data_IF_349636865289
#
_entry.id   IF_349636865289
#
_cell.length_a   1.000
_cell.length_b   1.000
_cell.length_c   1.000
_cell.angle_alpha   90.00
_cell.angle_beta   90.00
_cell.angle_gamma   90.00
#
_symmetry.space_group_name_H-M   'P 1'
#
loop_
_entity.id
_entity.type
_entity.pdbx_description
1 polymer ?
#
# COMPACT_ATOMS: atom_id res chain seq x y z
N UNK A 1 -22.78 -40.42 9.85
CA UNK A 1 -23.22 -40.35 8.16
C UNK A 1 -21.90 -39.36 7.94
N UNK A 2 -21.21 -39.81 6.84
CA UNK A 2 -20.44 -39.20 6.18
C UNK A 2 -21.23 -38.62 5.22
N UNK A 3 -21.75 -37.37 4.91
CA UNK A 3 -22.06 -36.80 3.78
C UNK A 3 -21.55 -37.05 2.25
N UNK A 4 -21.58 -37.91 1.67
CA UNK A 4 -20.46 -37.56 0.42
C UNK A 4 -20.96 -36.10 -0.30
N UNK A 5 -21.48 -35.12 -0.28
CA UNK A 5 -21.94 -34.18 -0.79
C UNK A 5 -21.28 -32.92 -0.39
N UNK A 6 -20.99 -31.78 -0.75
CA UNK A 6 -20.18 -30.51 -0.44
C UNK A 6 -21.40 -29.88 -0.63
N UNK A 7 -21.91 -28.76 -0.09
CA UNK A 7 -22.77 -28.10 -0.31
C UNK A 7 -21.32 -26.56 -0.72
N UNK A 8 -21.76 -25.92 -1.69
CA UNK A 8 -21.22 -24.59 -2.06
C UNK A 8 -22.42 -23.54 -2.29
N UNK A 9 -22.00 -22.19 -2.42
CA UNK A 9 -22.57 -21.23 -2.65
C UNK A 9 -21.49 -20.38 -3.06
N UNK A 10 -22.18 -20.25 -4.58
CA UNK A 10 -21.59 -19.06 -5.59
C UNK A 10 -22.37 -18.10 -5.70
N UNK A 11 -21.35 -16.92 -5.66
CA UNK A 11 -21.93 -15.61 -5.84
C UNK A 11 -21.88 -15.08 -7.36
N UNK A 12 -23.26 -14.93 -7.93
CA UNK A 12 -23.55 -14.68 -9.00
C UNK A 12 -23.96 -13.49 -9.55
N UNK A 13 -23.63 -12.38 -8.22
CA UNK A 13 -24.10 -10.88 -8.42
C UNK A 13 -23.20 -10.26 -9.26
N UNK A 14 -23.38 -9.26 -9.14
CA UNK A 14 -22.31 -7.94 -10.04
C UNK A 14 -21.42 -7.38 -8.08
N UNK A 15 -20.44 -7.10 -9.07
CA UNK A 15 -19.60 -6.25 -7.67
C UNK A 15 -19.76 -4.86 -7.32
N UNK A 16 -19.92 -4.75 -5.95
CA UNK A 16 -20.83 -3.95 -5.26
C UNK A 16 -19.65 -2.56 -4.85
N UNK A 17 -18.62 -3.60 -4.31
CA UNK A 17 -17.56 -2.26 -3.89
C UNK A 17 -16.31 -3.01 -4.44
N UNK A 18 -15.47 -1.76 -5.08
CA UNK A 18 -13.57 -1.52 -5.43
C UNK A 18 -12.71 -1.38 -3.89
N UNK A 19 -12.17 -1.91 -3.57
CA UNK A 19 -10.83 -1.35 -1.99
C UNK A 19 -10.17 -1.05 -2.96
N UNK A 20 -9.73 0.02 -3.13
CA UNK A 20 -8.22 0.82 -3.62
C UNK A 20 -7.06 0.74 -2.37
N UNK A 21 -6.09 0.89 -2.94
CA UNK A 21 -4.78 1.24 -2.04
C UNK A 21 -4.40 2.15 -2.58
N UNK A 22 -3.35 3.20 -1.74
CA UNK A 22 -3.09 4.32 -2.64
C UNK A 22 -1.76 4.94 -3.22
N UNK A 23 -0.39 4.46 -2.56
CA UNK A 23 0.71 4.48 -3.23
C UNK A 23 0.97 3.50 -4.29
N UNK A 24 1.16 3.77 -5.51
CA UNK A 24 1.26 2.88 -6.58
C UNK A 24 -0.04 2.02 -7.08
N UNK A 25 -0.78 2.42 -6.62
CA UNK A 25 -2.60 2.07 -6.86
C UNK A 25 -3.31 2.52 -7.55
N UNK A 26 -3.85 4.33 -6.87
CA UNK A 26 -4.53 5.51 -6.54
C UNK A 26 -3.47 6.60 -6.98
N UNK A 27 -2.84 6.56 -6.25
CA UNK A 27 -1.88 7.96 -6.26
C UNK A 27 -0.31 7.84 -6.68
N UNK A 28 1.07 8.85 -6.27
CA UNK A 28 2.41 7.98 -5.94
C UNK A 28 2.97 7.03 -6.67
N UNK A 29 2.94 7.06 -8.07
CA UNK A 29 3.60 6.52 -9.03
C UNK A 29 5.08 5.84 -8.75
N UNK A 30 5.48 4.48 -8.98
CA UNK A 30 6.03 3.67 -8.61
C UNK A 30 6.27 3.72 -7.17
N UNK A 31 5.76 4.26 -5.73
CA UNK A 31 5.73 3.99 -4.30
C UNK A 31 6.97 4.95 -4.04
N UNK A 32 7.41 6.35 -4.58
CA UNK A 32 8.33 6.89 -4.35
C UNK A 32 8.22 7.52 -2.86
N UNK A 33 6.87 8.01 -2.39
CA UNK A 33 7.07 8.66 -1.07
C UNK A 33 7.43 8.40 0.24
N UNK A 34 7.18 7.05 0.29
CA UNK A 34 7.76 6.03 1.83
C UNK A 34 9.22 5.83 1.01
N UNK A 35 9.19 5.16 0.19
CA UNK A 35 10.76 4.98 -0.31
C UNK A 35 11.76 5.82 0.08
N UNK A 36 11.41 7.09 -0.46
CA UNK A 36 12.51 8.12 -0.15
C UNK A 36 12.98 8.43 1.49
N UNK A 37 11.75 8.31 2.46
CA UNK A 37 11.38 8.71 3.63
C UNK A 37 12.20 7.58 4.13
N UNK A 38 12.27 6.26 3.75
CA UNK A 38 12.92 4.92 4.94
C UNK A 38 14.67 5.60 4.77
N UNK A 39 14.49 5.77 3.71
CA UNK A 39 16.15 5.80 3.03
C UNK A 39 17.23 7.16 4.12
N UNK A 40 15.96 7.82 4.25
CA UNK A 40 16.38 9.48 5.10
C UNK A 40 16.46 8.78 6.31
N UNK A 41 15.30 7.66 7.17
CA UNK A 41 14.80 7.81 8.50
C UNK A 41 16.42 7.01 8.81
N UNK A 42 16.52 6.11 7.82
CA UNK A 42 18.27 4.95 7.78
C UNK A 42 19.29 5.49 8.29
N UNK A 43 19.38 6.88 6.90
CA UNK A 43 20.42 7.30 6.90
C UNK A 43 20.63 8.53 7.91
N UNK A 44 19.74 8.93 8.83
CA UNK A 44 19.50 9.85 9.81
C UNK A 44 20.19 9.02 11.43
N UNK A 45 20.18 8.14 10.94
CA UNK A 45 20.68 6.96 12.31
C UNK A 45 22.39 6.20 11.72
N UNK A 46 22.98 6.97 10.70
CA UNK A 46 24.32 6.33 9.87
C UNK A 46 24.13 5.56 9.25
N UNK A 47 22.74 4.54 9.02
CA UNK A 47 22.57 3.36 8.15
C UNK A 47 22.23 3.48 7.22
N UNK A 48 23.41 2.99 5.74
CA UNK A 48 23.03 3.54 4.35
C UNK A 48 22.08 2.60 4.08
N UNK A 49 21.10 2.42 3.34
CA UNK A 49 19.84 1.56 2.71
C UNK A 49 19.41 2.27 1.25
N UNK A 50 19.33 0.91 0.65
CA UNK A 50 19.01 1.29 -1.17
C UNK A 50 17.31 1.60 -1.12
N UNK A 51 17.12 2.39 -2.30
CA UNK A 51 15.44 2.29 -2.92
C UNK A 51 15.25 0.92 -2.73
N UNK A 52 15.61 0.15 -3.50
CA UNK A 52 15.32 -1.54 -3.33
C UNK A 52 15.05 -2.30 -2.43
N UNK A 53 15.96 -1.97 -1.04
CA UNK A 53 16.18 -2.43 0.21
C UNK A 53 15.06 -2.05 1.01
N UNK A 54 14.55 -0.78 0.75
CA UNK A 54 13.56 -0.09 1.53
C UNK A 54 12.04 -0.31 0.93
N UNK A 55 12.03 -0.66 -0.77
CA UNK A 55 10.92 -1.29 -1.29
C UNK A 55 10.49 -2.43 -0.92
N UNK A 56 11.83 -3.53 0.09
CA UNK A 56 11.38 -4.98 0.48
C UNK A 56 10.11 -5.26 0.88
N UNK A 57 9.76 -4.42 2.47
CA UNK A 57 8.11 -4.94 2.84
C UNK A 57 7.14 -3.90 2.59
N UNK A 58 7.60 -3.04 0.87
CA UNK A 58 6.35 -2.29 1.22
C UNK A 58 4.69 -2.93 0.85
N UNK A 59 4.06 -1.49 1.17
CA UNK A 59 2.39 -1.93 1.77
C UNK A 59 2.19 -2.54 3.00
N UNK A 60 3.29 -3.16 3.84
CA UNK A 60 2.77 -2.49 5.36
C UNK A 60 2.76 -1.57 6.29
N UNK A 61 2.09 -1.51 7.50
CA UNK A 61 1.95 -0.32 8.48
C UNK A 61 3.61 0.01 8.58
N UNK A 62 3.68 1.56 8.70
CA UNK A 62 5.02 2.19 8.41
C UNK A 62 5.91 1.45 9.70
N UNK A 63 5.34 1.57 10.74
CA UNK A 63 6.26 1.03 11.95
C UNK A 63 6.40 -0.83 11.39
N UNK A 64 5.86 -1.56 10.98
CA UNK A 64 5.48 -3.22 10.78
C UNK A 64 7.05 -3.30 9.59
N UNK A 65 6.77 -2.03 9.15
CA UNK A 65 8.34 -1.78 7.31
C UNK A 65 9.62 -1.90 8.20
N UNK A 66 9.66 -0.80 8.71
CA UNK A 66 10.76 -0.32 9.64
C UNK A 66 11.28 -1.63 10.44
N UNK A 67 10.73 -1.78 11.34
CA UNK A 67 10.82 -3.34 11.90
C UNK A 67 11.14 -4.47 10.68
N UNK A 68 10.54 -4.47 10.26
CA UNK A 68 10.68 -5.71 8.48
C UNK A 68 12.56 -5.14 8.30
N UNK A 69 12.44 -4.01 7.56
CA UNK A 69 14.26 -3.83 7.55
C UNK A 69 15.08 -3.91 8.61
N UNK A 70 14.82 -3.81 9.69
CA UNK A 70 15.72 -3.86 10.60
C UNK A 70 15.94 -5.48 10.97
N UNK A 71 15.13 -6.29 10.48
CA UNK A 71 15.35 -7.70 10.70
C UNK A 71 16.18 -8.11 9.27
N UNK A 72 16.08 -7.40 7.63
CA UNK A 72 16.97 -7.97 7.15
C UNK A 72 18.48 -8.49 7.43
N UNK A 73 19.04 -9.17 7.02
CA UNK A 73 20.38 -9.55 7.26
C UNK A 73 21.29 -8.81 6.88
N UNK A 74 21.17 -7.81 5.66
CA UNK A 74 22.22 -7.49 5.10
C UNK A 74 22.08 -5.77 5.98
N UNK A 75 20.64 -5.23 6.31
CA UNK A 75 20.79 -3.96 6.74
C UNK A 75 20.84 -4.34 8.66
N UNK A 76 20.66 -5.07 9.13
CA UNK A 76 20.83 -5.91 10.66
C UNK A 76 22.62 -5.84 10.45
N UNK A 77 23.35 -5.82 9.89
CA UNK A 77 25.04 -6.11 10.30
C UNK A 77 24.96 -4.74 9.98
N UNK A 78 24.97 -3.92 9.18
CA UNK A 78 25.11 -2.44 8.70
C UNK A 78 24.64 -1.61 10.19
N UNK A 79 23.45 -1.85 10.56
CA UNK A 79 23.41 -1.18 11.76
C UNK A 79 23.88 -1.46 13.26
N UNK A 80 24.30 -2.97 13.34
CA UNK A 80 25.71 -3.13 14.27
C UNK A 80 26.96 -2.74 13.88
N UNK A 81 27.62 -2.53 12.62
CA UNK A 81 28.63 -1.85 12.44
C UNK A 81 28.53 -0.62 12.85
N UNK A 82 27.72 0.51 12.63
CA UNK A 82 27.61 1.69 13.19
C UNK A 82 27.47 1.61 14.69
N UNK A 83 26.00 0.82 15.31
CA UNK A 83 25.84 1.34 16.93
C UNK A 83 26.16 -0.32 17.94
N UNK A 84 27.54 -0.97 17.39
CA UNK A 84 27.84 -1.62 18.44
C UNK A 84 26.54 -2.69 18.78
N UNK A 85 25.68 -2.69 18.33
CA UNK A 85 24.66 -3.81 18.91
C UNK A 85 23.33 -4.06 17.78
N UNK A 86 22.67 -5.14 18.07
CA UNK A 86 21.47 -5.16 16.72
C UNK A 86 20.37 -4.02 17.31
N UNK A 87 19.62 -4.24 16.24
CA UNK A 87 18.27 -2.93 16.33
C UNK A 87 17.39 -3.95 16.99
N UNK A 88 16.83 -3.36 17.81
CA UNK A 88 15.76 -3.73 19.29
C UNK A 88 14.41 -2.93 18.79
N UNK A 89 13.46 -3.13 19.67
CA UNK A 89 11.88 -2.75 19.43
C UNK A 89 11.77 -0.74 19.77
N UNK A 90 13.28 -0.42 20.52
CA UNK A 90 12.89 0.74 21.13
C UNK A 90 14.00 1.61 19.98
N UNK A 91 14.39 0.94 19.55
CA UNK A 91 14.97 1.46 17.76
C UNK A 91 14.23 1.52 16.63
N UNK A 92 13.59 0.92 16.63
CA UNK A 92 11.83 0.80 15.91
C UNK A 92 11.16 1.92 16.31
N UNK A 93 10.55 2.12 17.27
CA UNK A 93 9.77 3.12 17.81
C UNK A 93 10.27 4.22 17.40
N UNK A 94 11.53 4.84 18.22
CA UNK A 94 12.46 6.05 17.26
C UNK A 94 12.73 6.36 15.95
N UNK A 95 12.57 5.53 15.16
CA UNK A 95 12.69 5.29 13.97
C UNK A 95 11.05 5.76 13.15
N UNK A 96 10.36 5.09 13.66
CA UNK A 96 9.07 5.66 13.35
C UNK A 96 8.38 7.23 13.91
N UNK A 97 8.52 7.01 15.40
CA UNK A 97 8.31 8.43 15.44
C UNK A 97 9.34 9.69 14.52
N UNK A 98 10.52 9.51 13.72
CA UNK A 98 10.53 10.22 13.22
C UNK A 98 9.93 9.99 11.39
N UNK A 99 10.09 9.04 11.05
CA UNK A 99 9.28 8.66 9.86
C UNK A 99 8.05 9.82 9.63
N UNK A 100 6.98 9.74 10.86
CA UNK A 100 5.94 10.50 10.88
C UNK A 100 6.03 12.26 10.25
N UNK A 101 6.51 12.49 10.73
CA UNK A 101 6.83 14.11 10.33
C UNK A 101 7.54 14.09 8.81
N UNK A 102 8.19 13.64 8.45
CA UNK A 102 9.07 13.52 7.74
C UNK A 102 8.04 13.19 6.23
N UNK A 103 7.47 11.92 6.66
CA UNK A 103 6.39 11.37 5.51
C UNK A 103 5.32 12.78 5.43
N UNK A 104 4.82 13.51 6.42
CA UNK A 104 4.07 14.52 6.35
C UNK A 104 4.54 15.44 5.26
N UNK A 105 5.70 15.84 5.72
CA UNK A 105 6.50 16.88 4.88
C UNK A 105 6.43 16.52 3.29
N UNK A 106 6.70 15.30 2.98
CA UNK A 106 6.66 14.71 1.92
C UNK A 106 5.74 14.28 1.15
N UNK A 107 4.76 14.22 1.42
CA UNK A 107 3.60 13.85 1.06
C UNK A 107 3.32 13.86 -0.27
N UNK A 108 2.87 15.49 0.24
CA UNK A 108 2.13 16.81 -1.29
C UNK A 108 3.22 16.64 -2.06
N UNK A 109 4.37 16.29 -2.38
CA UNK A 109 4.85 15.86 -3.67
C UNK A 109 4.80 14.76 -4.27
N UNK A 110 3.54 13.93 -3.96
CA UNK A 110 3.60 12.77 -4.61
C UNK A 110 2.09 12.86 -4.84
N UNK A 111 0.85 13.38 -4.30
CA UNK A 111 -0.36 13.26 -4.35
C UNK A 111 -1.07 13.42 -5.61
N UNK A 112 -0.29 13.55 -6.60
CA UNK A 112 -0.33 13.22 -8.34
C UNK A 112 -1.31 11.43 -8.36
N UNK A 113 -2.47 11.99 -8.72
CA UNK A 113 -3.62 10.74 -9.10
C UNK A 113 -3.01 9.67 -10.35
N UNK A 114 -2.87 8.51 -10.15
CA UNK A 114 -2.55 8.02 -11.47
C UNK A 114 -3.30 8.28 -12.32
N UNK A 115 -3.32 8.33 -13.99
CA UNK A 115 -4.01 8.29 -15.10
C UNK A 115 -4.58 7.25 -14.90
N UNK A 116 -6.25 8.21 -15.10
CA UNK A 116 -7.64 7.21 -15.36
C UNK A 116 -8.23 6.93 -14.08
N UNK A 117 -7.42 7.11 -13.26
CA UNK A 117 -8.26 6.87 -11.46
C UNK A 117 -9.38 7.67 -11.31
N UNK A 118 -9.40 9.38 -11.05
CA UNK A 118 -9.99 9.58 -10.92
C UNK A 118 -11.42 9.51 -12.22
N UNK A 119 -11.47 9.03 -13.37
CA UNK A 119 -12.59 8.79 -14.57
C UNK A 119 -12.91 7.84 -13.97
N UNK A 120 -12.57 6.72 -13.58
CA UNK A 120 -12.49 5.18 -13.74
C UNK A 120 -13.33 5.10 -12.17
N UNK A 121 -13.07 5.14 -11.16
CA UNK A 121 -13.60 5.33 -10.18
C UNK A 121 -14.85 6.44 -10.07
N UNK A 122 -14.90 7.65 -10.55
CA UNK A 122 -16.41 8.41 -10.70
C UNK A 122 -17.29 7.14 -11.28
N UNK A 123 -16.98 6.36 -13.30
CA UNK A 123 -18.00 5.62 -13.72
C UNK A 123 -18.33 4.65 -12.82
N UNK A 124 -17.31 4.03 -12.32
CA UNK A 124 -17.68 3.07 -11.12
C UNK A 124 -18.59 3.71 -10.15
N UNK A 125 -18.77 4.60 -9.95
CA UNK A 125 -19.57 4.99 -8.26
C UNK A 125 -21.17 5.91 -9.22
N UNK A 126 -21.17 6.10 -10.28
CA UNK A 126 -22.27 6.06 -11.53
C UNK A 126 -23.19 4.93 -11.56
N UNK A 127 -21.95 4.13 -11.96
CA UNK A 127 -22.98 2.35 -11.91
C UNK A 127 -23.14 1.74 -10.47
N UNK A 128 -23.40 2.84 -8.85
CA UNK A 128 -23.59 2.05 -8.20
C UNK A 128 -22.36 1.18 -7.19
N UNK A 129 -21.44 1.19 -7.73
CA UNK A 129 -20.10 0.51 -7.14
C UNK A 129 -19.69 1.19 -6.45
N UNK A 130 -19.89 1.00 -5.21
CA UNK A 130 -19.15 1.89 -3.79
C UNK A 130 -17.72 1.63 -4.23
N UNK A 131 -16.53 3.05 -4.07
CA UNK A 131 -15.12 3.34 -3.90
C UNK A 131 -14.88 3.30 -2.47
N UNK A 132 -14.23 2.04 -1.69
CA UNK A 132 -13.19 1.73 -0.63
C UNK A 132 -12.02 2.62 -0.81
N UNK A 133 -11.06 2.84 0.35
CA UNK A 133 -9.94 2.60 0.12
C UNK A 133 -9.24 2.31 1.76
N UNK A 134 -7.99 1.53 1.55
CA UNK A 134 -6.92 1.13 2.62
C UNK A 134 -5.60 1.14 2.62
N UNK A 135 -4.55 1.71 3.32
CA UNK A 135 -3.20 1.80 3.48
C UNK A 135 -2.91 1.58 4.26
N UNK A 136 -1.21 1.69 4.58
CA UNK A 136 0.04 1.29 5.31
C UNK A 136 -0.17 2.66 5.99
N UNK A 137 -0.40 3.72 5.21
CA UNK A 137 -0.17 5.11 6.45
C UNK A 137 -0.84 5.23 7.12
N UNK A 138 -1.06 5.92 8.51
CA UNK A 138 -1.57 6.59 9.58
C UNK A 138 -2.45 7.63 9.00
N UNK A 139 -3.32 8.11 10.19
CA UNK A 139 -4.79 8.90 9.74
C UNK A 139 -4.46 10.23 8.98
N UNK A 140 -3.27 10.41 10.00
CA UNK A 140 -3.21 11.95 9.75
C UNK A 140 -2.54 12.14 7.67
N UNK A 141 -1.35 11.40 7.62
CA UNK A 141 -1.41 11.00 6.19
C UNK A 141 -2.47 10.92 5.64
N UNK A 142 -3.17 9.75 5.40
CA UNK A 142 -4.41 9.86 4.69
C UNK A 142 -5.27 11.23 4.75
N UNK A 143 -5.58 11.87 5.45
CA UNK A 143 -5.96 13.35 5.37
C UNK A 143 -5.32 14.08 4.21
N UNK A 144 -4.16 14.54 4.13
CA UNK A 144 -3.80 14.64 3.12
C UNK A 144 -3.72 14.09 1.57
N UNK A 145 -3.59 12.83 1.65
CA UNK A 145 -3.71 12.63 0.48
C UNK A 145 -5.15 12.82 -0.17
N UNK A 146 -6.15 12.75 0.57
CA UNK A 146 -7.88 13.14 0.45
C UNK A 146 -7.91 14.35 -0.11
N UNK A 147 -7.58 14.98 1.16
CA UNK A 147 -7.67 16.93 0.59
C UNK A 147 -6.80 16.95 -1.00
N UNK A 148 -5.84 16.24 -0.99
CA UNK A 148 -5.24 16.45 -2.74
C UNK A 148 -5.78 16.21 -3.83
N UNK A 149 -6.32 14.97 -3.65
CA UNK A 149 -7.02 13.87 -4.51
C UNK A 149 -8.37 14.61 -4.71
N UNK A 150 -9.11 14.58 -3.30
CA UNK A 150 -9.89 15.27 -3.96
C UNK A 150 -10.40 16.35 -5.23
N UNK A 151 -9.10 17.36 -5.34
CA UNK A 151 -8.82 18.32 -5.95
C UNK A 151 -8.69 17.84 -7.25
N UNK A 152 -8.54 16.47 -7.64
CA UNK A 152 -8.08 15.82 -8.70
C UNK A 152 -9.00 14.99 -9.13
N UNK A 153 -10.17 15.51 -8.42
CA UNK A 153 -11.47 14.39 -9.00
C UNK A 153 -11.74 12.87 -8.27
N UNK A 154 -10.78 12.66 -7.77
CA UNK A 154 -11.12 11.52 -6.70
C UNK A 154 -11.63 11.18 -5.26
N UNK A 155 -12.18 10.52 -5.01
CA UNK A 155 -13.02 10.71 -3.54
C UNK A 155 -13.98 9.24 -3.72
N UNK A 156 -13.01 8.76 -2.54
CA UNK A 156 -13.93 7.56 -2.18
C UNK A 156 -14.84 7.97 -0.67
N UNK A 157 -15.64 6.65 -0.93
CA UNK A 157 -16.85 6.73 -0.23
C UNK A 157 -16.67 6.19 0.97
N UNK A 158 -15.69 5.23 1.15
CA UNK A 158 -14.97 5.10 2.57
C UNK A 158 -13.62 4.91 2.43
N UNK A 159 -12.52 5.06 3.48
CA UNK A 159 -10.96 5.04 3.81
C UNK A 159 -10.65 4.75 5.21
N UNK A 160 -9.70 3.87 5.39
CA UNK A 160 -9.13 2.99 6.05
C UNK A 160 -8.08 2.92 6.10
N UNK A 161 -7.37 3.89 7.34
CA UNK A 161 -6.00 4.14 7.41
C UNK A 161 -5.11 2.39 8.54
N UNK A 162 -3.92 2.50 8.35
CA UNK A 162 -3.73 1.29 9.15
C UNK A 162 -3.31 1.47 10.28
N UNK A 163 -3.59 1.94 11.18
CA UNK A 163 -3.77 2.95 12.64
C UNK A 163 -5.31 2.51 12.88
N UNK A 164 -6.25 3.05 11.99
CA UNK A 164 -7.50 2.33 11.98
C UNK A 164 -8.43 1.25 12.47
N UNK A 165 -7.32 0.21 12.91
CA UNK A 165 -7.43 -1.76 12.88
C UNK A 165 -7.24 -2.39 13.98
N UNK A 166 -7.81 -2.59 15.04
CA UNK A 166 -7.17 -3.22 15.89
C UNK A 166 -6.61 -4.73 16.05
N UNK A 167 -6.98 -5.25 15.01
CA UNK A 167 -6.65 -6.70 14.87
C UNK A 167 -5.60 -6.07 14.00
N UNK A 168 -4.86 -5.61 13.19
CA UNK A 168 -4.19 -5.18 12.40
C UNK A 168 -3.81 -5.06 10.98
N UNK A 169 -3.42 -4.41 10.50
CA UNK A 169 -3.51 -4.27 8.33
C UNK A 169 -2.60 -5.33 8.10
N UNK A 170 -2.54 -5.03 6.53
CA UNK A 170 -2.11 -5.70 5.45
C UNK A 170 -0.92 -7.15 6.00
N UNK A 171 -0.75 -8.14 5.87
CA UNK A 171 -1.55 -8.70 4.91
C UNK A 171 -3.22 -9.06 6.01
N UNK A 172 -3.52 -9.08 7.25
CA UNK A 172 -4.80 -8.77 7.78
C UNK A 172 -5.86 -7.84 6.59
N UNK A 173 -7.13 -8.72 6.92
CA UNK A 173 -8.35 -8.16 6.27
C UNK A 173 -9.14 -6.98 7.14
N UNK A 174 -8.66 -7.04 8.03
CA UNK A 174 -9.31 -6.16 9.08
C UNK A 174 -9.79 -4.60 8.09
N UNK A 175 -9.27 -3.89 7.32
CA UNK A 175 -9.08 -2.60 6.66
C UNK A 175 -10.40 -2.82 5.62
N UNK A 176 -9.77 -4.28 4.68
CA UNK A 176 -11.17 -4.34 4.37
C UNK A 176 -12.45 -4.57 4.68
N UNK A 177 -12.42 -5.07 6.06
CA UNK A 177 -13.51 -5.35 6.83
C UNK A 177 -14.37 -4.32 7.20
N UNK A 178 -13.37 -3.22 7.66
CA UNK A 178 -13.91 -2.04 8.37
C UNK A 178 -14.53 -1.26 6.80
N UNK A 179 -13.96 -1.05 5.57
CA UNK A 179 -14.64 -0.61 4.94
C UNK A 179 -15.83 -1.17 4.40
N UNK A 180 -16.12 -2.36 4.47
CA UNK A 180 -17.48 -3.07 3.89
C UNK A 180 -18.66 -2.94 5.11
N UNK A 181 -18.48 -2.46 6.41
CA UNK A 181 -18.65 -2.07 7.32
C UNK A 181 -19.61 -0.69 7.24
N UNK A 182 -18.21 0.26 7.22
CA UNK A 182 -18.61 1.40 6.37
C UNK A 182 -19.63 2.20 5.20
N UNK A 183 -19.29 0.79 4.27
CA UNK A 183 -19.87 1.56 3.03
C UNK A 183 -21.05 0.44 2.89
N UNK A 184 -21.91 0.01 3.98
CA UNK A 184 -22.84 -1.07 4.01
C UNK A 184 -23.04 -2.27 2.77
N UNK A 185 -21.53 -3.10 2.61
CA UNK A 185 -21.92 -3.89 1.50
C UNK A 185 -21.52 -5.29 2.01
N UNK A 186 -21.84 -6.30 1.61
CA UNK A 186 -21.79 -7.56 1.35
C UNK A 186 -22.84 -8.28 0.38
N UNK A 187 -22.58 -9.45 0.21
CA UNK A 187 -21.25 -10.82 0.78
C UNK A 187 -19.25 -9.89 -0.01
N UNK A 188 -19.04 -10.45 0.71
CA UNK A 188 -17.44 -10.35 0.84
C UNK A 188 -16.78 -10.46 -0.89
N UNK A 189 -17.95 -11.91 -1.61
CA UNK A 189 -17.55 -12.26 -2.87
C UNK A 189 -17.58 -10.86 -3.91
N UNK A 190 -18.19 -9.93 -3.30
CA UNK A 190 -18.86 -9.12 -4.27
C UNK A 190 -18.03 -7.80 -4.64
N UNK A 191 -16.90 -7.82 -3.80
CA UNK A 191 -15.73 -6.81 -3.72
C UNK A 191 -14.30 -7.57 -4.41
N UNK A 192 -13.89 -6.72 -4.81
CA UNK A 192 -12.83 -6.55 -5.83
C UNK A 192 -11.81 -5.31 -5.06
N UNK A 193 -10.67 -6.07 -4.09
CA UNK A 193 -9.33 -5.31 -3.89
C UNK A 193 -8.54 -5.29 -4.70
N UNK A 194 -8.12 -3.79 -5.09
CA UNK A 194 -7.00 -3.69 -5.58
C UNK A 194 -5.76 -2.85 -5.28
N UNK A 195 -4.54 -3.91 -5.25
CA UNK A 195 -3.25 -3.54 -4.69
C UNK A 195 -1.85 -3.73 -5.62
N UNK A 196 -1.24 -3.00 -5.69
CA UNK A 196 0.25 -2.89 -6.35
C UNK A 196 1.59 -4.26 -5.35
N UNK A 197 1.04 -4.24 -4.55
CA UNK A 197 2.16 -4.64 -3.44
C UNK A 197 1.34 -6.25 -3.10
N UNK A 198 1.86 -6.90 -2.85
CA UNK A 198 2.30 -8.59 -2.42
C UNK A 198 1.30 -8.38 -1.19
N UNK A 199 1.40 -7.74 -0.08
CA UNK A 199 1.05 -7.58 1.05
C UNK A 199 -0.20 -6.99 1.45
N UNK A 200 -0.70 -6.34 0.12
CA UNK A 200 -2.57 -5.58 -0.26
C UNK A 200 -2.89 -6.58 -0.83
N UNK A 201 -2.39 -7.60 -1.74
CA UNK A 201 -3.34 -8.97 -2.81
C UNK A 201 -3.48 -9.91 -1.45
N UNK A 202 -2.30 -10.03 -0.50
CA UNK A 202 -2.38 -11.11 0.78
C UNK A 202 -3.94 -10.45 1.13
N UNK A 203 -4.25 -9.37 1.54
CA UNK A 203 -5.12 -8.52 2.19
C UNK A 203 -6.57 -8.93 1.72
N UNK A 204 -6.61 -9.14 -0.01
CA UNK A 204 -7.65 -9.64 -0.71
C UNK A 204 -7.94 -10.90 -0.26
N UNK A 205 -6.74 -11.87 -0.24
CA UNK A 205 -6.70 -13.11 -0.13
C UNK A 205 -7.43 -13.63 1.54
N UNK A 206 -7.22 -12.78 2.50
CA UNK A 206 -7.15 -13.45 3.80
C UNK A 206 -8.79 -12.83 3.36
N UNK A 207 -8.58 -11.78 3.21
CA UNK A 207 -10.25 -11.16 3.46
C UNK A 207 -11.49 -12.19 2.89
N UNK A 208 -10.99 -12.74 1.83
CA UNK A 208 -11.90 -13.70 0.97
C UNK A 208 -12.49 -13.47 -0.27
N UNK A 209 -11.82 -11.81 -0.72
CA UNK A 209 -12.64 -11.35 -1.89
C UNK A 209 -11.58 -10.95 -3.15
N UNK A 210 -12.09 -10.83 -3.96
CA UNK A 210 -10.98 -10.66 -5.50
C UNK A 210 -10.06 -9.84 -4.97
N UNK A 211 -8.62 -10.05 -5.60
CA UNK A 211 -7.72 -9.51 -5.38
C UNK A 211 -7.24 -9.36 -7.09
N UNK A 212 -6.92 -8.08 -7.07
CA UNK A 212 -6.23 -7.34 -8.82
C UNK A 212 -5.25 -6.66 -8.12
N UNK A 213 -4.06 -7.37 -8.63
CA UNK A 213 -2.63 -6.74 -8.85
C UNK A 213 -2.66 -5.97 -9.63
N UNK A 214 -1.93 -3.91 -9.55
CA UNK A 214 -1.64 -3.30 -10.67
C UNK A 214 -0.02 -3.44 -10.61
N UNK A 215 0.46 -3.18 -11.45
CA UNK A 215 1.47 -3.83 -12.06
C UNK A 215 2.77 -2.34 -12.60
N UNK A 216 2.57 -1.72 -13.60
CA UNK A 216 2.60 -0.49 -14.50
C UNK A 216 3.17 0.65 -13.96
N UNK A 217 2.50 1.29 -12.60
CA UNK A 217 3.35 1.86 -11.92
C UNK A 217 3.23 1.55 -10.20
N UNK A 218 3.64 0.34 -10.45
CA UNK A 218 3.45 -0.48 -8.72
C UNK A 218 5.09 -0.42 -8.09
N UNK A 219 5.09 -0.42 -6.90
CA UNK A 219 6.35 -0.71 -6.08
C UNK A 219 7.84 -1.65 -6.85
N UNK A 220 6.81 -2.79 -7.79
CA UNK A 220 7.94 -3.80 -7.94
C UNK A 220 8.36 -3.18 -9.78
N UNK A 221 8.42 -1.88 -9.96
CA UNK A 221 9.12 -1.24 -11.46
C UNK A 221 10.16 -1.37 -11.03
N UNK A 222 10.59 -0.75 -9.93
CA UNK A 222 12.05 -0.57 -9.07
C UNK A 222 12.57 0.78 -9.76
N UNK A 223 11.60 1.63 -9.79
CA UNK A 223 12.28 3.43 -10.26
C UNK A 223 12.58 4.25 -8.99
N UNK A 224 13.62 4.72 -9.01
CA UNK A 224 13.84 5.39 -7.70
C UNK A 224 13.50 6.94 -8.07
N UNK A 225 13.28 7.48 -9.06
CA UNK A 225 12.71 8.71 -8.90
C UNK A 225 11.58 8.89 -10.35
N UNK A 226 10.93 10.18 -10.62
CA UNK A 226 10.26 10.31 -12.04
C UNK A 226 11.15 10.16 -13.34
N UNK A 227 12.44 11.20 -12.55
CA UNK A 227 13.19 11.54 -14.01
C UNK A 227 14.10 10.48 -14.72
N UNK A 228 14.06 9.24 -13.53
CA UNK A 228 14.86 7.71 -14.65
C UNK A 228 13.97 7.21 -15.24
N UNK A 229 12.38 7.63 -15.43
CA UNK A 229 11.36 6.87 -16.02
C UNK A 229 12.06 7.16 -17.89
N UNK A 230 12.41 8.60 -18.01
CA UNK A 230 12.90 9.16 -18.64
C UNK A 230 14.06 8.83 -19.69
N UNK A 231 14.36 8.45 -19.11
CA UNK A 231 15.97 7.17 -19.44
C UNK A 231 16.01 5.73 -19.47
N UNK A 232 14.99 4.95 -18.95
CA UNK A 232 14.67 3.86 -19.15
C UNK A 232 14.17 3.38 -20.95
N UNK A 233 14.22 2.29 -21.44
CA UNK A 233 14.10 2.32 -22.64
C UNK A 233 13.26 1.16 -22.70
N UNK A 234 12.07 1.29 -23.61
CA UNK A 234 10.58 0.70 -23.63
C UNK A 234 11.01 -0.77 -23.46
N UNK A 235 11.81 -1.22 -23.91
CA UNK A 235 12.39 -2.49 -23.78
C UNK A 235 12.84 -3.01 -22.23
N UNK A 236 13.22 -2.06 -21.71
CA UNK A 236 13.49 -2.49 -20.21
C UNK A 236 12.17 -1.87 -19.36
N UNK A 237 11.70 -1.00 -19.39
CA UNK A 237 9.98 -0.43 -19.20
C UNK A 237 9.00 -2.14 -19.01
N UNK A 238 8.91 -2.55 -20.61
CA UNK A 238 8.85 -3.77 -20.39
C UNK A 238 9.06 -5.18 -20.22
N UNK A 239 10.58 -5.26 -19.85
CA UNK A 239 10.55 -6.11 -19.33
C UNK A 239 10.44 -6.23 -17.35
N UNK A 240 10.50 -5.17 -16.93
CA UNK A 240 10.28 -5.02 -15.61
C UNK A 240 8.79 -4.77 -15.42
N UNK A 241 7.62 -4.72 -16.22
CA UNK A 241 6.53 -4.57 -16.13
C UNK A 241 6.03 -6.25 -16.11
N UNK A 242 6.98 -7.05 -17.41
CA UNK A 242 6.73 -8.47 -17.24
C UNK A 242 6.86 -8.96 -16.45
N UNK A 243 7.98 -8.68 -15.32
CA UNK A 243 7.98 -9.44 -13.91
C UNK A 243 7.58 -9.73 -12.69
N UNK A 244 6.56 -8.81 -12.70
CA UNK A 244 5.62 -8.59 -11.79
C UNK A 244 4.16 -9.53 -12.27
#
# INVERSE_FOLDING_TARGET
MNSDYLYTRNYRGKVKAVILDWSGTTADAYVLAPAVVFVEVFGNQGVEVSMTEARGPMGLRKDLHIKAMTEMPIIRERWKGVHGKYPDQGDVDRMFADFVPMQLDCLRKYTTLLPGVAEVTQNLQKQGVKIGSTTGFVRSMVDILEEDAKKQGYVPDASVAGDEVVNGARPKPFMVYKNLDMLDVHPIQSVVKIDDTVSGIGEAQEAGCWGVGVSRYSNYMDINSLEEIDTLSAEEIERRHGIT
#
